data_IF_381591982666
#
_entry.id   IF_381591982666
#
_cell.length_a   1.000
_cell.length_b   1.000
_cell.length_c   1.000
_cell.angle_alpha   90.00
_cell.angle_beta   90.00
_cell.angle_gamma   90.00
#
_symmetry.space_group_name_H-M   'P 1'
#
loop_
_entity.id
_entity.type
_entity.pdbx_description
1 polymer ?
#
# COMPACT_ATOMS: atom_id res chain seq x y z
N UNK A 1 -25.58 13.32 -7.72
CA UNK A 1 -24.27 12.43 -6.82
C UNK A 1 -24.32 11.17 -7.15
N UNK A 2 -22.89 10.48 -7.56
CA UNK A 2 -22.46 9.38 -8.07
C UNK A 2 -21.60 9.76 -9.67
N UNK A 3 -22.02 10.73 -10.09
CA UNK A 3 -20.96 10.83 -11.14
C UNK A 3 -19.12 10.76 -10.84
N UNK A 4 -18.66 10.07 -11.18
CA UNK A 4 -17.11 9.79 -11.27
C UNK A 4 -16.17 11.25 -11.14
N UNK A 5 -16.79 12.71 -11.55
CA UNK A 5 -16.21 13.88 -11.24
C UNK A 5 -16.56 14.85 -9.65
N UNK A 6 -18.07 13.60 -9.74
CA UNK A 6 -18.32 14.31 -8.07
C UNK A 6 -17.95 13.48 -7.03
N UNK A 7 -16.70 12.41 -7.43
CA UNK A 7 -16.20 11.88 -6.44
C UNK A 7 -15.22 12.30 -5.44
N UNK A 8 -14.47 12.86 -6.60
CA UNK A 8 -13.14 13.85 -6.07
C UNK A 8 -12.16 12.80 -6.14
N UNK A 9 -11.83 11.70 -6.53
CA UNK A 9 -11.22 10.68 -6.99
C UNK A 9 -9.70 11.09 -7.12
N UNK A 10 -9.20 10.32 -6.48
CA UNK A 10 -7.38 10.33 -6.46
C UNK A 10 -6.88 9.12 -5.85
N UNK A 11 -5.78 9.23 -5.60
CA UNK A 11 -4.66 8.13 -5.59
C UNK A 11 -4.91 7.56 -3.89
N UNK A 12 -5.09 6.78 -3.54
CA UNK A 12 -6.08 6.19 -1.87
C UNK A 12 -6.95 7.47 -1.75
N UNK A 13 -7.63 8.36 -2.23
CA UNK A 13 -8.60 9.17 -1.46
C UNK A 13 -9.55 9.57 -2.39
N UNK A 14 -10.66 9.66 -2.22
CA UNK A 14 -11.84 10.43 -2.18
C UNK A 14 -12.90 11.14 -1.38
N UNK A 15 -13.77 12.33 -1.64
CA UNK A 15 -14.37 12.57 -1.00
C UNK A 15 -15.38 12.28 0.39
N UNK A 16 -15.42 11.11 -0.12
CA UNK A 16 -15.85 9.92 0.99
C UNK A 16 -15.00 9.65 1.76
N UNK A 17 -13.46 10.36 1.70
CA UNK A 17 -12.84 10.06 2.90
C UNK A 17 -13.01 11.21 3.37
N UNK A 18 -13.60 12.28 3.16
CA UNK A 18 -13.33 14.05 3.54
C UNK A 18 -14.99 14.41 4.09
N UNK A 19 -15.08 15.09 2.44
CA UNK A 19 -15.81 16.13 2.70
C UNK A 19 -17.48 15.47 2.84
N UNK A 20 -17.50 13.73 2.54
CA UNK A 20 -18.57 13.29 2.71
C UNK A 20 -17.87 11.77 3.81
N UNK A 21 -17.78 12.30 4.73
CA UNK A 21 -16.85 11.19 5.39
C UNK A 21 -18.42 10.62 6.51
N UNK A 22 -19.63 11.36 6.60
CA UNK A 22 -20.84 10.66 7.47
C UNK A 22 -21.82 10.63 6.42
N UNK A 23 -21.47 10.46 5.35
CA UNK A 23 -22.15 9.62 4.22
C UNK A 23 -21.93 8.02 3.89
N UNK A 24 -22.88 7.09 3.79
CA UNK A 24 -23.42 5.94 3.72
C UNK A 24 -23.23 5.84 2.25
N UNK A 25 -22.22 4.65 1.39
CA UNK A 25 -22.34 4.25 0.13
C UNK A 25 -24.03 3.16 0.02
N UNK A 26 -24.57 3.16 -0.67
CA UNK A 26 -25.45 2.44 -0.88
C UNK A 26 -25.16 1.77 -2.32
N UNK A 27 -24.93 2.00 -2.95
CA UNK A 27 -24.45 1.40 -4.32
C UNK A 27 -23.16 2.07 -5.08
N UNK A 28 -22.79 0.73 -5.93
CA UNK A 28 -21.65 1.93 -7.11
C UNK A 28 -22.31 1.14 -8.23
N UNK A 29 -22.39 2.25 -9.83
CA UNK A 29 -22.45 1.56 -11.11
C UNK A 29 -20.85 1.51 -11.37
N UNK A 30 -20.68 0.35 -12.05
CA UNK A 30 -19.35 -0.11 -13.31
C UNK A 30 -19.70 0.23 -15.00
N UNK A 31 -19.27 1.10 -15.12
CA UNK A 31 -19.63 1.03 -16.49
C UNK A 31 -17.95 0.05 -17.10
N UNK A 32 -18.13 -0.54 -18.39
CA UNK A 32 -17.23 -1.56 -18.37
C UNK A 32 -17.35 -1.46 -19.75
N UNK A 33 -15.97 -1.58 -20.28
CA UNK A 33 -15.69 -1.94 -22.12
C UNK A 33 -15.87 -3.00 -22.22
N UNK A 34 -16.94 -3.51 -23.86
CA UNK A 34 -16.98 -4.52 -24.19
C UNK A 34 -15.54 -5.64 -24.52
N UNK A 35 -15.18 -6.64 -24.17
CA UNK A 35 -13.86 -7.08 -24.40
C UNK A 35 -14.20 -8.47 -25.06
N UNK A 36 -13.31 -9.02 -25.27
CA UNK A 36 -13.32 -11.05 -25.37
C UNK A 36 -13.24 -11.63 -24.01
N UNK A 37 -14.58 -12.50 -24.02
CA UNK A 37 -14.76 -13.12 -23.02
C UNK A 37 -13.32 -14.40 -22.57
N UNK A 38 -12.90 -15.02 -23.30
CA UNK A 38 -11.91 -15.39 -23.06
C UNK A 38 -10.35 -14.77 -22.52
N UNK A 39 -10.02 -13.91 -23.50
CA UNK A 39 -8.82 -12.49 -23.03
C UNK A 39 -8.89 -12.06 -21.60
N UNK A 40 -10.31 -11.75 -21.13
CA UNK A 40 -10.70 -11.48 -19.72
C UNK A 40 -10.61 -12.79 -18.98
N UNK A 41 -10.71 -13.72 -18.92
CA UNK A 41 -10.72 -14.82 -18.33
C UNK A 41 -9.26 -15.31 -18.07
N UNK A 42 -8.15 -15.11 -19.04
CA UNK A 42 -7.07 -15.73 -19.22
C UNK A 42 -6.35 -14.10 -18.30
N UNK A 43 -5.88 -13.17 -18.63
CA UNK A 43 -6.35 -11.69 -17.74
C UNK A 43 -6.40 -12.23 -16.16
N UNK A 44 -7.41 -13.10 -15.63
CA UNK A 44 -8.10 -12.46 -14.43
C UNK A 44 -7.01 -13.89 -13.77
N UNK A 45 -7.02 -14.86 -14.32
CA UNK A 45 -6.48 -15.94 -13.68
C UNK A 45 -4.37 -15.56 -13.87
N UNK A 46 -4.14 -15.27 -14.40
CA UNK A 46 -2.79 -14.24 -14.87
C UNK A 46 -2.90 -13.19 -13.50
N UNK A 47 -3.35 -12.73 -13.14
CA UNK A 47 -3.87 -11.71 -12.15
C UNK A 47 -3.89 -12.79 -10.51
N UNK A 48 -4.84 -13.74 -10.51
CA UNK A 48 -4.62 -14.45 -9.39
C UNK A 48 -3.59 -15.01 -8.87
N UNK A 49 -3.13 -15.98 -10.04
CA UNK A 49 -1.49 -15.90 -10.02
C UNK A 49 -0.33 -15.29 -9.10
N UNK A 50 -0.09 -14.46 -10.06
CA UNK A 50 0.79 -13.26 -9.65
C UNK A 50 0.27 -12.63 -8.33
N UNK A 51 -0.99 -12.41 -7.59
CA UNK A 51 -1.50 -11.99 -6.84
C UNK A 51 -1.09 -13.33 -5.56
N UNK A 52 -0.93 -14.66 -6.06
CA UNK A 52 -0.69 -15.63 -4.70
C UNK A 52 0.50 -15.61 -5.03
N UNK A 53 1.25 -15.52 -5.92
CA UNK A 53 3.08 -15.95 -5.57
C UNK A 53 3.79 -14.57 -4.45
N UNK A 54 3.14 -13.37 -5.09
CA UNK A 54 3.43 -12.17 -4.65
C UNK A 54 2.83 -10.98 -3.21
N UNK A 55 1.73 -12.02 -2.83
CA UNK A 55 1.13 -11.48 -1.61
C UNK A 55 0.92 -12.39 -0.63
N UNK A 56 1.62 -12.21 0.89
CA UNK A 56 1.18 -13.21 2.22
C UNK A 56 -0.02 -13.53 1.78
N UNK A 57 -0.77 -14.89 2.37
CA UNK A 57 -1.69 -15.80 2.51
C UNK A 57 -2.31 -15.11 3.76
N UNK A 58 -1.57 -14.84 4.83
CA UNK A 58 -2.18 -14.55 6.30
C UNK A 58 -2.76 -13.29 6.23
N UNK A 59 -3.68 -13.60 7.54
CA UNK A 59 -4.79 -12.64 7.61
C UNK A 59 -4.41 -11.26 7.59
N UNK A 60 -4.34 -10.18 7.29
CA UNK A 60 -3.79 -8.56 6.99
C UNK A 60 -4.80 -7.52 6.74
N UNK A 61 -4.37 -6.31 7.11
CA UNK A 61 -5.47 -5.17 6.17
C UNK A 61 -4.91 -4.85 5.03
N UNK A 62 -3.88 -5.88 4.00
CA UNK A 62 -3.19 -5.19 2.22
C UNK A 62 -1.95 -4.29 2.98
N UNK A 63 -1.78 -3.75 1.98
CA UNK A 63 -0.67 -2.14 1.79
C UNK A 63 -1.11 -1.54 3.44
N UNK A 64 -0.13 -1.81 4.26
CA UNK A 64 -0.06 -0.97 5.32
C UNK A 64 0.11 0.89 5.24
N UNK A 65 1.17 1.02 3.98
CA UNK A 65 1.55 2.31 3.78
C UNK A 65 1.30 2.76 2.21
N UNK A 66 0.71 3.98 1.79
CA UNK A 66 1.08 4.46 0.75
C UNK A 66 1.92 4.52 -0.16
N UNK A 67 2.21 4.09 -1.27
CA UNK A 67 3.68 4.53 -2.24
C UNK A 67 3.96 6.23 -2.27
N UNK A 68 5.32 6.47 -2.17
CA UNK A 68 5.75 7.52 -1.93
C UNK A 68 6.08 8.36 -2.91
N UNK A 69 5.71 9.68 -3.49
CA UNK A 69 5.75 10.44 -4.18
C UNK A 69 7.01 11.55 -4.02
N UNK A 70 8.02 11.74 -4.47
CA UNK A 70 8.34 13.32 -4.58
C UNK A 70 8.35 13.71 -6.03
N UNK A 71 8.83 14.78 -5.67
CA UNK A 71 9.31 16.36 -6.84
C UNK A 71 10.46 16.10 -6.97
N UNK A 72 11.53 16.09 -6.40
CA UNK A 72 12.95 16.63 -6.51
C UNK A 72 13.84 15.71 -6.20
N UNK A 73 15.03 15.43 -7.13
CA UNK A 73 16.17 14.21 -6.31
C UNK A 73 16.35 14.31 -5.18
N UNK A 74 16.44 15.60 -4.29
CA UNK A 74 16.51 16.37 -2.82
C UNK A 74 15.88 15.42 -1.78
N UNK A 75 14.45 14.63 -2.37
CA UNK A 75 13.62 14.02 -1.78
C UNK A 75 13.97 12.97 -1.03
N UNK A 76 14.75 12.24 -1.84
CA UNK A 76 15.33 11.43 -2.30
C UNK A 76 16.77 11.16 -2.52
N UNK A 77 17.88 11.71 -1.44
CA UNK A 77 18.74 11.87 -1.57
C UNK A 77 19.77 10.92 -1.04
N UNK A 78 18.96 9.65 0.05
CA UNK A 78 19.75 9.14 0.49
C UNK A 78 19.44 7.63 -0.23
N UNK A 79 18.33 7.59 -1.60
CA UNK A 79 18.06 6.17 -1.84
C UNK A 79 18.65 6.83 -3.28
N UNK A 80 19.12 7.82 -3.86
CA UNK A 80 19.12 7.92 -5.50
C UNK A 80 20.31 7.20 -6.09
N UNK A 81 20.97 6.59 -5.44
CA UNK A 81 22.05 6.21 -5.99
C UNK A 81 21.75 3.83 -6.41
N UNK A 82 20.18 3.85 -5.27
CA UNK A 82 19.66 2.99 -5.20
C UNK A 82 18.81 2.49 -5.76
N UNK A 83 17.71 3.76 -6.41
CA UNK A 83 16.34 3.74 -6.59
C UNK A 83 16.45 3.14 -7.86
N UNK A 84 15.66 1.59 -8.63
CA UNK A 84 15.48 1.61 -9.88
C UNK A 84 14.92 2.62 -10.38
N UNK A 85 15.70 2.74 -11.88
CA UNK A 85 15.50 3.70 -12.90
C UNK A 85 13.93 4.26 -13.07
N UNK A 86 12.83 3.07 -13.39
CA UNK A 86 11.95 2.76 -13.35
C UNK A 86 10.75 4.13 -12.15
N UNK A 87 11.58 3.49 -11.31
CA UNK A 87 10.57 4.43 -9.79
C UNK A 87 10.68 5.99 -10.31
N UNK A 88 12.43 6.38 -10.52
CA UNK A 88 12.48 7.70 -10.80
C UNK A 88 11.59 8.36 -12.06
N UNK A 89 11.03 7.35 -13.02
CA UNK A 89 10.41 7.93 -14.42
C UNK A 89 9.18 8.31 -13.98
N UNK A 90 8.39 7.92 -12.64
CA UNK A 90 6.97 8.24 -12.73
C UNK A 90 7.06 9.31 -11.22
N UNK A 91 8.39 9.33 -10.77
CA UNK A 91 8.63 10.08 -9.35
C UNK A 91 7.73 9.58 -8.27
N UNK A 92 7.57 8.38 -8.25
CA UNK A 92 7.26 7.34 -7.42
C UNK A 92 7.80 6.03 -6.85
N UNK A 93 8.19 5.78 -5.65
CA UNK A 93 8.78 4.66 -4.98
C UNK A 93 7.49 3.82 -4.16
N UNK A 94 7.45 2.52 -4.59
CA UNK A 94 7.05 2.23 -4.17
C UNK A 94 7.24 1.45 -2.25
N UNK A 95 5.88 1.82 -1.55
CA UNK A 95 6.63 1.30 -0.06
C UNK A 95 6.98 0.17 0.26
N UNK A 96 6.62 -0.76 0.20
CA UNK A 96 7.44 -1.94 0.00
C UNK A 96 8.52 -2.10 -0.21
N UNK A 97 9.28 -1.23 -1.13
CA UNK A 97 10.61 -1.19 -1.35
C UNK A 97 11.28 -0.60 -0.25
N UNK A 98 10.49 0.37 -0.24
CA UNK A 98 11.74 1.69 1.11
C UNK A 98 11.78 0.84 2.77
N UNK A 99 10.31 0.14 2.68
CA UNK A 99 10.46 -0.90 4.33
C UNK A 99 11.18 -1.82 3.86
N UNK A 100 11.08 -2.66 2.49
CA UNK A 100 12.65 -3.63 3.00
C UNK A 100 13.64 -2.95 2.98
N UNK A 101 14.39 -1.98 2.29
CA UNK A 101 15.56 -1.18 2.60
C UNK A 101 15.76 -0.77 3.32
N UNK A 102 14.59 -0.38 4.34
CA UNK A 102 15.16 0.32 6.00
C UNK A 102 15.44 -1.41 6.20
N UNK A 103 15.06 -2.69 6.03
CA UNK A 103 15.75 -3.66 7.13
C UNK A 103 14.47 -3.84 7.32
N UNK A 104 13.10 -3.71 7.59
CA UNK A 104 11.84 -4.11 8.17
C UNK A 104 11.24 -5.54 7.98
N UNK A 105 11.28 -5.73 6.42
CA UNK A 105 11.32 -7.20 6.33
C UNK A 105 11.32 -8.38 6.87
N UNK A 106 10.14 -8.96 7.52
CA UNK A 106 9.93 -10.07 8.47
C UNK A 106 10.73 -9.84 10.19
N UNK A 107 10.78 -8.43 10.23
CA UNK A 107 10.56 -7.88 11.70
C UNK A 107 9.24 -8.05 12.39
N UNK A 108 8.94 -8.55 13.18
CA UNK A 108 7.78 -8.78 14.27
C UNK A 108 7.96 -8.30 16.04
N UNK A 109 6.70 -7.41 16.27
CA UNK A 109 6.25 -7.51 17.55
C UNK A 109 4.81 -8.06 17.50
N UNK A 110 4.86 -8.94 18.94
CA UNK A 110 4.12 -10.17 19.24
C UNK A 110 3.75 -11.03 18.36
N UNK A 111 2.63 -11.09 17.98
CA UNK A 111 2.35 -11.92 16.89
C UNK A 111 1.87 -11.47 15.56
N UNK A 112 2.26 -9.88 15.49
CA UNK A 112 2.30 -9.13 14.07
C UNK A 112 3.45 -8.71 13.40
N UNK A 113 3.59 -9.62 12.25
CA UNK A 113 5.15 -9.67 11.09
C UNK A 113 4.87 -9.01 10.35
N UNK A 114 6.04 -8.06 9.68
CA UNK A 114 6.30 -7.46 8.47
C UNK A 114 6.24 -8.69 7.77
N UNK A 115 5.48 -9.21 6.82
CA UNK A 115 5.54 -10.03 6.01
C UNK A 115 6.98 -10.42 5.29
N UNK A 116 7.21 -11.55 5.07
CA UNK A 116 8.57 -11.88 4.19
C UNK A 116 8.21 -12.36 2.73
N UNK A 117 7.42 -12.13 2.50
CA UNK A 117 6.58 -11.89 1.02
C UNK A 117 6.85 -10.93 0.39
N UNK A 118 5.95 -9.63 1.07
CA UNK A 118 6.39 -8.32 0.70
C UNK A 118 6.10 -7.23 1.75
N UNK A 119 6.74 -6.82 1.63
CA UNK A 119 7.10 -5.86 3.01
C UNK A 119 6.74 -4.54 3.55
N UNK A 120 5.53 -4.22 2.70
CA UNK A 120 4.10 -3.32 2.84
C UNK A 120 3.33 -4.00 3.58
N UNK A 121 3.03 -5.44 3.68
CA UNK A 121 1.95 -5.79 4.30
C UNK A 121 2.40 -6.00 6.13
N UNK A 122 1.54 -6.33 6.73
CA UNK A 122 1.74 -6.56 8.14
C UNK A 122 0.98 -7.43 8.17
N UNK A 123 0.96 -8.85 8.37
CA UNK A 123 0.42 -10.13 8.74
C UNK A 123 0.01 -10.62 10.16
N UNK A 124 -0.60 -11.12 10.10
CA UNK A 124 -1.21 -11.63 11.60
C UNK A 124 -0.44 -13.07 11.35
N UNK A 125 0.12 -13.61 12.51
CA UNK A 125 0.25 -15.26 12.83
C UNK A 125 -0.52 -15.83 13.57
N UNK A 126 -1.54 -15.00 13.80
CA UNK A 126 -2.16 -15.86 15.10
C UNK A 126 -1.82 -15.27 16.30
N UNK A 127 -3.31 -14.26 16.90
CA UNK A 127 -3.79 -13.74 17.93
C UNK A 127 -2.63 -12.36 18.20
N UNK A 128 -2.66 -11.80 17.09
CA UNK A 128 -1.99 -10.79 16.71
C UNK A 128 -2.64 -9.65 17.57
N UNK A 129 -2.36 -8.57 18.71
CA UNK A 129 -3.15 -7.63 19.51
C UNK A 129 -2.92 -6.02 18.22
N UNK A 130 -4.21 -5.15 18.49
CA UNK A 130 -4.09 -4.11 17.84
C UNK A 130 -3.00 -3.44 18.23
N UNK A 131 -2.28 -3.24 19.13
CA UNK A 131 -0.92 -2.96 19.98
C UNK A 131 -0.09 -3.07 19.23
N UNK A 132 0.02 -4.29 18.69
CA UNK A 132 1.03 -4.77 17.87
C UNK A 132 1.42 -4.78 17.27
N UNK A 133 0.13 -4.55 16.04
CA UNK A 133 0.28 -3.76 14.59
C UNK A 133 0.73 -2.63 14.49
N UNK A 134 0.36 -1.73 15.43
CA UNK A 134 0.52 -0.15 15.93
C UNK A 134 2.36 -0.04 16.28
N UNK A 135 2.88 -0.66 16.75
CA UNK A 135 4.00 -0.51 17.20
C UNK A 135 4.99 -1.26 16.63
N UNK A 136 4.84 -1.78 15.45
CA UNK A 136 5.42 -2.55 14.14
C UNK A 136 5.17 -1.12 12.96
N UNK A 137 4.14 -0.80 13.08
CA UNK A 137 3.78 0.51 12.02
C UNK A 137 4.57 1.59 12.58
N UNK A 138 4.43 2.11 13.94
CA UNK A 138 5.17 3.14 14.22
C UNK A 138 7.20 3.07 13.85
N UNK A 139 7.63 1.63 14.17
CA UNK A 139 8.92 1.20 14.25
C UNK A 139 9.26 1.22 12.64
N UNK A 140 8.26 1.02 11.28
CA UNK A 140 8.64 1.17 10.44
C UNK A 140 9.48 2.69 9.78
N UNK A 141 7.87 3.56 10.50
CA UNK A 141 7.82 4.90 10.06
C UNK A 141 9.59 5.75 10.58
N UNK A 142 9.49 4.94 12.11
CA UNK A 142 10.83 5.59 12.69
C UNK A 142 11.68 5.49 11.77
N UNK A 143 12.13 3.68 11.89
CA UNK A 143 13.19 3.42 10.64
C UNK A 143 13.50 3.96 9.56
N UNK A 144 12.55 4.37 8.58
CA UNK A 144 12.37 4.50 7.36
C UNK A 144 12.55 6.38 7.25
N UNK A 145 12.26 6.79 8.47
CA UNK A 145 12.86 8.28 8.53
C UNK A 145 14.03 8.57 8.82
N UNK A 146 14.12 7.77 10.29
CA UNK A 146 16.21 7.97 10.42
C UNK A 146 16.53 7.65 9.17
N UNK A 147 16.16 6.33 8.74
CA UNK A 147 17.33 5.98 7.27
C UNK A 147 17.50 7.07 6.21
N UNK A 148 15.68 7.48 5.83
CA UNK A 148 15.78 7.61 4.63
C UNK A 148 15.28 9.47 4.43
N UNK A 149 15.19 9.85 6.07
CA UNK A 149 14.50 11.01 5.59
C UNK A 149 13.02 11.33 4.92
N UNK A 150 12.27 10.48 4.96
CA UNK A 150 11.00 9.70 4.17
C UNK A 150 9.98 9.26 4.77
N UNK A 151 8.73 9.84 4.78
CA UNK A 151 7.77 10.32 5.54
C UNK A 151 6.66 9.04 5.03
N UNK A 152 6.87 8.09 5.82
CA UNK A 152 5.20 6.85 4.99
C UNK A 152 3.82 7.50 5.84
N UNK A 153 2.87 7.47 4.81
CA UNK A 153 1.59 7.74 5.02
C UNK A 153 0.83 6.41 5.27
N UNK A 154 0.31 6.10 6.29
CA UNK A 154 -0.80 4.74 6.50
C UNK A 154 -1.69 5.13 5.06
N UNK A 155 -2.12 3.77 4.44
CA UNK A 155 -2.73 3.87 3.85
C UNK A 155 -4.52 3.01 4.47
N UNK A 156 -4.03 1.75 5.23
CA UNK A 156 -4.84 1.82 6.14
C UNK A 156 -5.83 2.57 7.19
N UNK A 157 -7.00 2.87 7.76
CA UNK A 157 -7.95 3.25 8.35
C UNK A 157 -7.38 2.70 9.96
N UNK A 158 -7.46 3.70 11.05
CA UNK A 158 -7.23 3.19 12.52
C UNK A 158 -8.87 3.55 12.90
N UNK A 159 -9.30 2.67 13.51
CA UNK A 159 -10.78 3.20 14.32
C UNK A 159 -10.36 2.79 15.69
#
# INVERSE_FOLDING_TARGET
>A
MGRPEECGFGYRTSWFKNKLKDDIILSANLELAVGDAKESEKQLQDFLIHRQAHQPQHPSAGCIFKNFSFIDMADIIELKDIVPSEFLKYKKIPAAWIVEHAGMKGAQVGQAQVSTIHANFIVNLGGAKAIDVLTIIRQIKEKVYNKFHIKLEEEVQII
#
